data_IF_953119886712
#
_entry.id   IF_953119886712
#
_cell.length_a   1.000
_cell.length_b   1.000
_cell.length_c   1.000
_cell.angle_alpha   90.00
_cell.angle_beta   90.00
_cell.angle_gamma   90.00
#
_symmetry.space_group_name_H-M   'P 1'
#
loop_
_entity.id
_entity.type
_entity.pdbx_description
1 polymer ?
#
# COMPACT_ATOMS: atom_id res chain seq x y z
N UNK A 1 -43.32 29.36 -40.46
CA UNK A 1 -43.18 27.97 -40.60
C UNK A 1 -41.88 28.33 -41.90
N UNK A 2 -40.74 27.35 -41.36
CA UNK A 2 -40.69 26.22 -41.55
C UNK A 2 -39.55 25.68 -40.15
N UNK A 3 -40.10 24.36 -39.33
CA UNK A 3 -39.05 23.76 -38.55
C UNK A 3 -37.57 23.67 -38.25
N UNK A 4 -37.58 24.56 -37.16
CA UNK A 4 -36.17 24.21 -36.32
C UNK A 4 -36.46 22.81 -34.91
N UNK A 5 -36.11 21.32 -35.80
CA UNK A 5 -36.38 20.43 -35.43
C UNK A 5 -35.10 19.28 -35.41
N UNK A 6 -33.81 19.84 -35.19
CA UNK A 6 -32.84 19.01 -34.87
C UNK A 6 -31.75 19.38 -33.53
N UNK A 7 -31.78 20.30 -32.72
CA UNK A 7 -31.35 20.97 -31.92
C UNK A 7 -30.86 20.61 -30.65
N UNK A 8 -31.69 19.29 -30.03
CA UNK A 8 -31.92 19.07 -28.47
C UNK A 8 -31.72 17.20 -28.64
N UNK A 9 -30.92 17.09 -29.62
CA UNK A 9 -30.83 15.52 -28.88
C UNK A 9 -28.98 15.07 -28.67
N UNK A 10 -28.19 16.23 -28.92
CA UNK A 10 -26.93 15.38 -28.95
C UNK A 10 -26.19 15.74 -27.32
N UNK A 11 -26.94 16.16 -26.29
CA UNK A 11 -26.43 16.49 -25.00
C UNK A 11 -26.64 15.26 -23.82
N UNK A 12 -27.40 14.24 -24.15
CA UNK A 12 -28.19 13.69 -22.83
C UNK A 12 -26.77 12.10 -22.78
N UNK A 13 -26.09 12.04 -23.43
CA UNK A 13 -25.33 10.89 -23.81
C UNK A 13 -23.73 10.81 -23.03
N UNK A 14 -23.42 11.87 -22.75
CA UNK A 14 -21.81 12.14 -21.82
C UNK A 14 -22.39 12.26 -20.44
N UNK A 15 -23.36 11.84 -19.86
CA UNK A 15 -23.43 11.55 -18.42
C UNK A 15 -23.36 10.30 -17.65
N UNK A 16 -23.29 9.14 -18.26
CA UNK A 16 -23.30 7.55 -18.08
C UNK A 16 -21.83 6.82 -17.90
N UNK A 17 -20.83 7.58 -18.32
CA UNK A 17 -19.47 6.94 -18.06
C UNK A 17 -18.89 7.03 -16.87
N UNK A 18 -19.76 7.41 -15.73
CA UNK A 18 -19.19 7.06 -14.60
C UNK A 18 -18.90 5.18 -14.36
N UNK A 19 -17.20 5.45 -14.32
CA UNK A 19 -17.07 3.75 -14.02
C UNK A 19 -17.23 3.39 -12.51
N UNK A 20 -18.36 2.67 -12.79
CA UNK A 20 -18.89 1.57 -11.89
C UNK A 20 -18.23 0.60 -11.81
N UNK A 21 -16.86 1.20 -10.41
CA UNK A 21 -16.22 0.56 -9.84
C UNK A 21 -17.12 -0.56 -9.15
N UNK A 22 -17.39 -1.90 -9.58
CA UNK A 22 -18.39 -3.10 -9.20
C UNK A 22 -17.33 -3.36 -8.06
N UNK A 23 -17.78 -3.20 -6.50
CA UNK A 23 -17.79 -3.56 -5.80
C UNK A 23 -17.26 -4.64 -5.33
N UNK A 24 -15.37 -4.99 -5.42
CA UNK A 24 -15.41 -6.75 -5.00
C UNK A 24 -16.40 -7.15 -4.41
N UNK A 25 -16.05 -8.47 -4.70
CA UNK A 25 -17.26 -9.46 -3.94
C UNK A 25 -17.01 -9.87 -2.63
N UNK A 26 -17.54 -9.59 -1.85
CA UNK A 26 -17.16 -9.36 -0.65
C UNK A 26 -16.57 -10.85 -0.22
N UNK A 27 -15.62 -10.93 0.32
CA UNK A 27 -14.51 -11.94 1.20
C UNK A 27 -15.10 -12.30 2.27
N UNK A 28 -14.70 -13.96 2.46
CA UNK A 28 -15.65 -14.79 3.54
C UNK A 28 -15.43 -14.33 5.03
N UNK A 29 -14.19 -13.20 4.83
CA UNK A 29 -13.89 -13.31 6.46
C UNK A 29 -14.78 -11.61 6.39
N UNK A 30 -15.26 -10.80 5.10
CA UNK A 30 -16.10 -9.42 5.22
C UNK A 30 -17.57 -10.18 6.02
N UNK A 31 -18.12 -11.10 5.05
CA UNK A 31 -19.05 -11.78 5.33
C UNK A 31 -19.55 -12.09 6.77
N UNK A 32 -18.16 -12.93 7.32
CA UNK A 32 -18.21 -13.34 8.77
C UNK A 32 -18.50 -12.37 9.63
N UNK A 33 -17.35 -11.09 9.31
CA UNK A 33 -17.65 -10.01 10.32
C UNK A 33 -18.96 -9.39 9.99
N UNK A 34 -20.07 -9.05 8.98
CA UNK A 34 -21.10 -8.18 8.70
C UNK A 34 -22.29 -9.46 9.89
N UNK A 35 -22.18 -10.51 9.65
CA UNK A 35 -22.75 -11.52 10.56
C UNK A 35 -23.28 -11.03 12.26
N UNK A 36 -21.60 -10.38 12.20
CA UNK A 36 -21.10 -10.44 13.78
C UNK A 36 -22.10 -9.38 14.11
N UNK A 37 -22.62 -7.84 13.19
CA UNK A 37 -23.45 -6.84 13.47
C UNK A 37 -24.29 -6.99 14.71
N UNK A 38 -24.75 -6.43 15.65
CA UNK A 38 -25.78 -6.46 16.35
C UNK A 38 -25.70 -7.55 17.52
N UNK A 39 -24.62 -8.93 17.78
CA UNK A 39 -24.02 -9.07 18.52
C UNK A 39 -23.21 -8.87 19.21
N UNK A 40 -22.70 -9.44 20.89
CA UNK A 40 -21.24 -9.71 21.74
C UNK A 40 -20.42 -9.40 21.19
N UNK A 41 -19.29 -8.69 21.63
CA UNK A 41 -17.88 -8.53 20.79
C UNK A 41 -16.95 -9.79 21.24
N UNK A 42 -17.60 -10.34 21.94
CA UNK A 42 -17.08 -11.50 22.57
C UNK A 42 -17.53 -12.89 22.01
N UNK A 43 -18.38 -12.79 20.68
CA UNK A 43 -18.43 -14.06 19.32
C UNK A 43 -17.43 -13.38 18.41
N UNK A 44 -16.94 -12.60 18.30
CA UNK A 44 -15.88 -12.04 17.35
C UNK A 44 -14.40 -12.82 18.00
N UNK A 45 -14.23 -12.58 19.33
CA UNK A 45 -12.99 -12.70 19.48
C UNK A 45 -12.78 -14.79 19.43
N UNK A 46 -14.11 -15.31 19.82
CA UNK A 46 -14.14 -16.99 19.56
C UNK A 46 -14.07 -17.21 17.69
N UNK A 47 -14.14 -16.02 17.04
CA UNK A 47 -14.02 -16.21 15.60
C UNK A 47 -12.76 -16.19 14.81
N UNK A 48 -12.27 -14.70 15.34
CA UNK A 48 -10.86 -14.06 14.46
C UNK A 48 -9.88 -14.62 16.01
N UNK A 49 -10.42 -15.00 16.85
CA UNK A 49 -9.37 -15.16 18.01
C UNK A 49 -9.21 -13.16 18.98
N UNK A 50 -8.30 -13.36 20.12
CA UNK A 50 -7.79 -12.44 20.82
C UNK A 50 -7.73 -10.58 19.39
N UNK A 51 -7.77 -9.78 19.90
CA UNK A 51 -7.54 -8.76 18.79
C UNK A 51 -6.10 -8.28 19.48
N UNK A 52 -5.39 -7.69 18.38
CA UNK A 52 -4.24 -7.48 18.17
C UNK A 52 -4.09 -5.97 19.48
N UNK A 53 -5.15 -5.11 18.86
CA UNK A 53 -5.55 -3.94 20.01
C UNK A 53 -6.96 -3.91 19.84
N UNK A 54 -7.41 -2.82 21.43
CA UNK A 54 -8.53 -2.62 21.15
C UNK A 54 -8.83 -2.26 22.96
N UNK A 55 -10.18 -1.94 22.83
CA UNK A 55 -10.17 -1.27 24.14
C UNK A 55 -12.07 -1.64 24.09
N UNK A 56 -12.20 -2.32 25.25
CA UNK A 56 -13.83 -2.14 25.40
C UNK A 56 -14.60 -1.29 25.77
N UNK A 57 -15.86 -0.85 25.78
CA UNK A 57 -16.36 0.16 26.40
C UNK A 57 -16.27 0.47 27.99
N UNK A 58 -15.72 1.98 28.03
CA UNK A 58 -15.55 2.33 29.45
C UNK A 58 -16.83 2.98 30.03
N UNK A 59 -17.06 2.68 31.25
CA UNK A 59 -18.32 3.61 32.16
C UNK A 59 -18.68 5.16 31.22
N UNK A 60 -17.55 5.66 31.06
CA UNK A 60 -17.99 6.81 30.44
C UNK A 60 -18.12 7.01 28.78
N UNK A 61 -17.72 6.32 28.42
CA UNK A 61 -17.64 6.10 27.10
C UNK A 61 -18.89 5.68 26.00
N UNK A 62 -18.82 6.23 24.65
CA UNK A 62 -19.56 6.38 24.12
C UNK A 62 -19.61 4.19 23.26
N UNK A 63 -18.84 3.70 23.59
CA UNK A 63 -18.75 2.20 22.86
C UNK A 63 -17.21 1.87 23.11
N UNK A 64 -16.31 0.72 22.42
CA UNK A 64 -15.27 0.11 22.34
C UNK A 64 -14.69 -0.06 20.68
N UNK A 65 -13.84 -0.50 20.71
CA UNK A 65 -13.12 -1.19 19.28
C UNK A 65 -12.01 -1.94 19.83
N UNK A 66 -11.75 -2.78 18.84
CA UNK A 66 -11.17 -4.42 18.74
C UNK A 66 -10.80 -4.49 17.32
N UNK A 67 -9.61 -4.44 17.01
CA UNK A 67 -8.61 -4.74 15.84
C UNK A 67 -7.78 -5.92 15.67
N UNK A 68 -7.98 -6.92 14.72
CA UNK A 68 -6.97 -7.92 14.15
C UNK A 68 -6.46 -7.43 12.66
N UNK A 69 -5.23 -7.58 12.83
CA UNK A 69 -3.81 -7.07 11.52
C UNK A 69 -3.76 -8.84 11.17
N UNK A 70 -3.88 -8.96 10.27
CA UNK A 70 -3.49 -10.63 10.15
C UNK A 70 -2.49 -10.48 8.55
N UNK A 71 -1.26 -10.66 9.08
CA UNK A 71 -0.28 -10.54 8.06
C UNK A 71 0.31 -11.73 7.57
N UNK A 72 0.50 -12.06 6.07
CA UNK A 72 0.97 -13.55 5.47
C UNK A 72 1.95 -13.16 4.54
N UNK A 73 3.21 -13.69 5.22
CA UNK A 73 4.49 -12.70 3.95
C UNK A 73 5.16 -14.26 3.54
N UNK A 74 5.88 -14.50 2.23
CA UNK A 74 6.43 -15.44 1.41
C UNK A 74 8.04 -14.68 1.12
N UNK A 75 8.52 -15.69 0.98
CA UNK A 75 10.00 -15.00 1.04
C UNK A 75 10.29 -15.81 -0.97
N UNK A 76 10.05 -14.92 -1.85
CA UNK A 76 10.18 -15.13 -3.26
C UNK A 76 12.20 -15.79 -3.63
N UNK A 77 12.33 -16.02 -4.91
CA UNK A 77 13.55 -16.50 -4.87
C UNK A 77 14.44 -15.01 -5.68
N UNK A 78 13.12 -14.70 -5.87
CA UNK A 78 13.66 -13.15 -6.46
C UNK A 78 14.66 -11.84 -5.53
N UNK A 79 15.90 -12.02 -5.62
CA UNK A 79 17.22 -11.12 -4.78
C UNK A 79 16.91 -9.48 -5.54
N UNK A 80 16.67 -8.91 -4.36
CA UNK A 80 16.85 -7.53 -4.67
C UNK A 80 18.03 -7.16 -3.20
N UNK A 81 18.47 -5.89 -4.34
CA UNK A 81 19.60 -5.01 -3.40
C UNK A 81 19.20 -4.48 -2.32
N UNK A 82 19.48 -3.98 -0.94
CA UNK A 82 19.40 -3.41 0.00
C UNK A 82 20.34 -2.48 -0.06
N UNK A 83 20.34 -1.59 -0.72
CA UNK A 83 21.16 -0.53 -0.36
C UNK A 83 21.39 0.33 1.03
N UNK A 84 22.51 -0.10 1.75
CA UNK A 84 23.18 0.13 3.05
C UNK A 84 23.02 1.47 3.16
N UNK A 85 24.26 2.08 2.60
CA UNK A 85 25.21 2.97 2.32
C UNK A 85 25.69 3.43 1.06
N UNK A 86 26.90 4.50 0.90
CA UNK A 86 27.53 4.48 -0.21
C UNK A 86 29.16 4.42 0.25
N UNK A 87 29.90 3.96 -0.43
CA UNK A 87 31.25 3.72 0.03
C UNK A 87 31.78 5.24 -1.38
N UNK A 88 33.59 5.85 -0.64
CA UNK A 88 34.21 6.37 -1.32
C UNK A 88 34.60 5.34 -2.25
N UNK A 89 35.19 5.33 -3.44
CA UNK A 89 35.70 4.27 -4.84
C UNK A 89 36.82 5.24 -5.24
N UNK A 90 37.30 6.67 -5.05
CA UNK A 90 38.51 7.13 -5.54
C UNK A 90 37.63 8.23 -6.52
N UNK A 91 38.97 8.94 -7.12
CA UNK A 91 38.29 9.55 -8.02
C UNK A 91 38.14 9.56 -9.31
N UNK A 92 37.93 10.15 -10.30
CA UNK A 92 37.39 10.10 -11.36
C UNK A 92 37.99 11.29 -12.01
N UNK A 93 39.34 11.64 -12.91
CA UNK A 93 39.93 12.40 -13.35
C UNK A 93 39.90 12.42 -14.62
N UNK A 94 39.16 13.92 -14.94
CA UNK A 94 39.21 14.23 -16.81
C UNK A 94 40.68 14.69 -17.17
N UNK A 95 40.89 14.38 -17.92
CA UNK A 95 42.42 14.70 -18.59
C UNK A 95 42.05 15.19 -20.27
N UNK A 96 42.58 16.56 -20.59
CA UNK A 96 42.63 16.63 -21.91
C UNK A 96 43.71 16.61 -22.69
N UNK A 97 44.31 15.83 -24.02
CA UNK A 97 45.55 16.14 -24.57
C UNK A 97 45.62 17.31 -25.20
N UNK A 98 46.60 17.97 -24.92
CA UNK A 98 47.15 19.05 -25.57
C UNK A 98 48.19 18.93 -26.74
N UNK A 99 48.45 18.79 -27.72
CA UNK A 99 49.28 18.81 -28.34
C UNK A 99 49.30 20.30 -29.66
N UNK A 100 50.29 20.30 -29.68
CA UNK A 100 51.04 21.61 -30.37
C UNK A 100 52.78 21.66 -30.13
N UNK A 101 53.49 21.87 -31.05
CA UNK A 101 54.87 22.51 -31.08
C UNK A 101 55.63 21.38 -30.74
N UNK A 102 55.61 19.78 -31.43
CA UNK A 102 56.68 18.46 -30.85
C UNK A 102 56.24 18.02 -29.18
N UNK A 103 55.48 18.67 -28.48
CA UNK A 103 55.05 18.49 -27.13
C UNK A 103 53.87 17.61 -27.18
N UNK A 104 53.65 16.60 -26.80
CA UNK A 104 52.38 15.85 -25.96
C UNK A 104 52.15 15.86 -24.56
N UNK A 105 51.17 15.84 -24.31
CA UNK A 105 50.86 16.02 -22.66
C UNK A 105 49.50 15.61 -22.39
N UNK A 106 49.59 15.07 -21.72
CA UNK A 106 47.49 15.10 -20.78
C UNK A 106 47.75 16.09 -19.40
N UNK A 107 46.60 16.95 -19.29
CA UNK A 107 46.50 17.73 -18.25
C UNK A 107 45.79 17.21 -17.44
N UNK A 108 45.40 16.86 -16.27
CA UNK A 108 43.79 16.56 -15.80
C UNK A 108 42.88 18.15 -15.59
N UNK A 109 41.89 18.28 -16.19
CA UNK A 109 41.05 19.44 -15.96
C UNK A 109 39.87 19.24 -14.99
N UNK A 110 39.26 18.23 -14.65
CA UNK A 110 38.51 17.79 -13.54
C UNK A 110 39.10 16.94 -12.80
N UNK A 111 38.47 16.86 -11.20
CA UNK A 111 38.78 15.65 -10.47
C UNK A 111 37.31 15.42 -9.81
N UNK A 112 36.16 14.72 -9.68
CA UNK A 112 35.30 14.18 -9.07
C UNK A 112 35.26 13.07 -8.35
N UNK A 113 34.63 13.13 -6.92
CA UNK A 113 34.84 11.97 -5.91
C UNK A 113 33.91 11.02 -6.75
N UNK A 114 33.86 9.60 -6.79
CA UNK A 114 33.02 8.53 -6.82
C UNK A 114 32.98 8.07 -6.09
N UNK A 115 31.52 7.60 -5.68
CA UNK A 115 30.81 7.10 -4.57
C UNK A 115 30.49 5.77 -5.22
N UNK A 116 30.30 4.33 -4.85
CA UNK A 116 29.92 2.95 -5.03
C UNK A 116 28.52 2.75 -4.03
N UNK A 117 27.53 2.46 -4.62
CA UNK A 117 26.48 1.75 -3.65
C UNK A 117 26.50 0.74 -2.63
N UNK A 118 27.07 0.72 -1.50
CA UNK A 118 26.94 -0.83 -0.85
C UNK A 118 25.81 -1.09 -0.01
N UNK A 119 25.55 -2.20 -0.12
CA UNK A 119 24.37 -2.96 0.18
C UNK A 119 24.51 -4.37 0.40
N UNK A 120 23.47 -4.97 0.72
CA UNK A 120 23.52 -6.57 0.72
C UNK A 120 22.03 -6.87 -0.42
N UNK A 121 22.41 -8.22 -0.75
CA UNK A 121 21.45 -9.15 -1.47
C UNK A 121 20.85 -9.79 -0.50
N UNK A 122 19.25 -9.35 -0.37
CA UNK A 122 18.00 -10.68 0.09
C UNK A 122 17.13 -10.87 -0.87
N UNK A 123 16.60 -12.30 -0.43
CA UNK A 123 15.44 -12.66 -1.01
C UNK A 123 14.23 -11.77 -0.89
N UNK A 124 13.72 -11.45 -1.84
CA UNK A 124 12.28 -10.45 -1.43
C UNK A 124 11.23 -11.25 -0.93
N UNK A 125 11.15 -10.58 0.14
CA UNK A 125 9.66 -10.69 1.01
C UNK A 125 8.53 -10.01 0.62
N UNK A 126 7.38 -10.87 0.13
CA UNK A 126 6.11 -10.57 -0.73
C UNK A 126 5.08 -10.32 0.40
N UNK A 127 4.16 -9.63 0.41
CA UNK A 127 2.47 -9.91 1.18
C UNK A 127 1.89 -10.82 0.54
N UNK A 128 1.58 -11.85 0.59
CA UNK A 128 0.42 -12.29 0.23
C UNK A 128 -0.52 -12.20 0.86
N UNK A 129 -0.88 -12.03 2.17
CA UNK A 129 -2.55 -11.35 2.74
C UNK A 129 -2.40 -10.33 3.71
N UNK A 130 -2.81 -9.81 3.67
CA UNK A 130 -3.18 -8.57 4.64
C UNK A 130 -4.70 -8.33 5.11
N UNK A 131 -5.02 -8.62 6.20
CA UNK A 131 -6.55 -8.82 6.52
C UNK A 131 -6.31 -7.81 7.44
N UNK A 132 -7.39 -6.80 7.66
CA UNK A 132 -7.55 -5.80 8.65
C UNK A 132 -9.10 -6.11 8.70
N UNK A 133 -9.29 -6.44 10.24
CA UNK A 133 -10.94 -6.55 10.25
C UNK A 133 -10.46 -5.39 11.94
N UNK A 134 -11.65 -4.64 11.71
CA UNK A 134 -12.25 -3.22 12.85
C UNK A 134 -13.00 -3.53 13.19
N UNK A 135 -14.07 -4.14 14.30
CA UNK A 135 -15.14 -3.70 15.12
C UNK A 135 -15.67 -2.38 16.04
N UNK A 136 -16.52 -1.95 15.92
CA UNK A 136 -16.97 -0.94 16.92
C UNK A 136 -18.25 -1.55 17.65
N UNK A 137 -17.96 -1.52 18.81
CA UNK A 137 -19.30 -1.46 19.73
C UNK A 137 -19.59 -0.80 20.29
N UNK A 138 -21.20 -0.68 20.91
CA UNK A 138 -21.72 0.34 21.95
C UNK A 138 -21.15 0.43 23.37
N UNK A 139 -21.62 0.88 23.97
CA UNK A 139 -21.76 0.70 25.82
C UNK A 139 -21.96 -0.46 26.61
N UNK A 140 -22.60 -1.04 25.59
CA UNK A 140 -22.98 -2.55 25.95
C UNK A 140 -22.24 -3.47 25.37
N UNK A 141 -21.06 -3.51 25.01
CA UNK A 141 -20.33 -4.09 24.43
C UNK A 141 -21.04 -5.07 22.88
N UNK A 142 -22.04 -4.65 22.41
CA UNK A 142 -22.38 -4.94 20.98
C UNK A 142 -22.14 -4.22 19.77
N UNK A 143 -21.68 -5.16 19.10
CA UNK A 143 -21.49 -5.08 17.91
C UNK A 143 -22.15 -4.13 17.39
N UNK A 144 -21.68 -2.55 16.53
CA UNK A 144 -22.68 -1.53 16.20
C UNK A 144 -22.23 -1.79 14.55
N UNK A 145 -20.61 -2.01 14.44
CA UNK A 145 -20.24 -1.45 12.85
C UNK A 145 -19.19 -2.52 12.66
N UNK A 146 -18.81 -3.01 11.66
CA UNK A 146 -17.51 -4.10 11.40
C UNK A 146 -17.02 -3.70 9.91
N UNK A 147 -15.72 -3.29 10.20
CA UNK A 147 -15.06 -2.53 8.78
C UNK A 147 -13.69 -4.31 8.57
N UNK A 148 -13.70 -4.30 6.91
CA UNK A 148 -13.04 -5.47 6.66
C UNK A 148 -12.15 -4.71 5.83
N UNK A 149 -10.63 -4.62 5.91
CA UNK A 149 -10.41 -4.27 5.05
C UNK A 149 -8.93 -5.22 4.25
N UNK A 150 -9.23 -5.25 2.86
CA UNK A 150 -7.82 -6.22 2.33
C UNK A 150 -7.74 -7.38 2.18
N UNK A 151 -8.50 -7.85 2.70
CA UNK A 151 -8.51 -9.13 2.80
C UNK A 151 -8.61 -9.78 1.62
N UNK A 152 -8.13 -9.68 0.71
CA UNK A 152 -7.54 -10.03 -0.45
C UNK A 152 -6.43 -10.87 -0.78
N UNK A 153 -6.36 -12.42 -0.71
CA UNK A 153 -5.08 -12.81 -1.38
C UNK A 153 -4.14 -11.82 -2.51
N UNK A 154 -2.86 -10.63 -2.23
CA UNK A 154 -2.06 -10.23 -2.94
C UNK A 154 -1.62 -11.80 -3.92
N UNK A 155 -1.79 -11.54 -4.97
CA UNK A 155 -1.02 -12.52 -6.31
C UNK A 155 0.26 -11.98 -6.52
#
# INVERSE_FOLDING_TARGET
>A
MPSLKHGCLALALLALSGCAMQPAKPNDVEIAAQKLVGQPAKNAFKLFGRPDQGAGPTSYGSGGFYAWNRVQTHTTDEKVFVQTGVEYVGQRTTSVTIGGQGVSGQMPVSSEPVYRKVGYTENRTVIDYFCSITLFTDKNDIIEHASVIDCAKKK
#
